data_IF_640491120396
#
_entry.id   IF_640491120396
#
_cell.length_a   1.000
_cell.length_b   1.000
_cell.length_c   1.000
_cell.angle_alpha   90.00
_cell.angle_beta   90.00
_cell.angle_gamma   90.00
#
_symmetry.space_group_name_H-M   'P 1'
#
loop_
_entity.id
_entity.type
_entity.pdbx_description
1 polymer ?
#
# COMPACT_ATOMS: atom_id res chain seq x y z
N UNK A 1 4.29 -19.20 1.35
CA UNK A 1 3.51 -18.95 0.25
C UNK A 1 4.35 -18.73 -1.08
N UNK A 2 4.37 -19.21 -1.88
CA UNK A 2 5.28 -19.25 -3.45
C UNK A 2 4.00 -18.13 -4.12
N UNK A 3 5.19 -16.85 -3.96
CA UNK A 3 4.73 -16.22 -5.33
C UNK A 3 5.14 -16.57 -6.55
N UNK A 4 4.30 -16.42 -7.55
CA UNK A 4 4.90 -16.72 -9.13
C UNK A 4 5.62 -15.64 -9.51
N UNK A 5 6.44 -15.60 -10.20
CA UNK A 5 7.58 -14.60 -10.79
C UNK A 5 6.72 -13.57 -11.49
N UNK A 6 5.35 -13.54 -11.97
CA UNK A 6 4.84 -13.41 -13.18
C UNK A 6 3.98 -11.77 -11.90
N UNK A 7 3.32 -12.66 -10.12
CA UNK A 7 3.34 -11.99 -9.43
C UNK A 7 4.07 -11.24 -8.66
N UNK A 8 5.72 -11.79 -8.78
CA UNK A 8 6.53 -10.73 -8.01
C UNK A 8 6.84 -9.47 -8.87
N UNK A 9 6.92 -9.87 -10.18
CA UNK A 9 7.11 -8.21 -11.18
C UNK A 9 5.99 -7.29 -10.80
N UNK A 10 4.50 -8.00 -10.63
CA UNK A 10 3.37 -6.95 -10.62
C UNK A 10 3.35 -6.60 -8.86
N UNK A 11 3.65 -7.13 -7.77
CA UNK A 11 3.92 -6.18 -6.89
C UNK A 11 4.77 -5.49 -6.69
N UNK A 12 6.31 -5.63 -7.49
CA UNK A 12 7.32 -4.98 -7.83
C UNK A 12 6.78 -3.87 -8.04
N UNK A 13 6.19 -3.28 -9.01
CA UNK A 13 5.64 -2.27 -9.88
C UNK A 13 4.56 -2.02 -8.76
N UNK A 14 3.77 -2.57 -8.32
CA UNK A 14 2.83 -1.88 -7.47
C UNK A 14 3.59 -1.04 -5.78
N UNK A 15 4.70 -1.79 -5.54
CA UNK A 15 5.47 -0.88 -4.92
C UNK A 15 6.25 0.05 -5.18
N UNK A 16 6.93 -0.06 -6.36
CA UNK A 16 7.21 1.30 -6.72
C UNK A 16 5.93 2.34 -6.92
N UNK A 17 5.04 2.41 -7.46
CA UNK A 17 3.90 3.19 -7.74
C UNK A 17 3.62 3.50 -6.35
N UNK A 18 3.40 2.86 -5.30
CA UNK A 18 2.85 3.06 -4.10
C UNK A 18 4.02 4.10 -3.53
N UNK A 19 5.41 3.77 -3.74
CA UNK A 19 6.52 4.42 -3.24
C UNK A 19 6.85 5.62 -3.33
N UNK A 20 6.62 6.04 -4.93
CA UNK A 20 6.61 7.44 -5.44
C UNK A 20 5.85 8.28 -5.09
N UNK A 21 4.71 7.71 -5.23
CA UNK A 21 3.27 8.78 -4.97
C UNK A 21 2.54 8.75 -4.49
N UNK A 22 2.02 7.42 -3.25
CA UNK A 22 1.30 7.73 -1.92
C UNK A 22 2.11 7.44 -0.77
N UNK A 23 3.00 6.98 -0.54
CA UNK A 23 4.02 6.87 0.50
C UNK A 23 4.28 8.72 1.01
N UNK A 24 3.64 8.48 2.67
CA UNK A 24 4.39 9.67 3.40
C UNK A 24 3.24 11.12 2.50
N UNK A 25 2.15 10.43 1.75
CA UNK A 25 1.18 12.05 0.79
C UNK A 25 -0.15 11.30 1.74
N UNK A 26 -1.12 12.62 2.24
CA UNK A 26 -2.07 12.86 2.74
C UNK A 26 -3.21 13.10 1.35
N UNK A 27 -3.96 12.51 1.61
CA UNK A 27 -5.40 12.74 0.55
C UNK A 27 -6.41 12.85 1.11
N UNK A 28 -7.39 13.97 0.55
CA UNK A 28 -8.13 14.78 1.52
C UNK A 28 -9.51 14.34 0.44
N UNK A 29 -10.48 13.76 0.88
CA UNK A 29 -11.31 13.63 0.12
C UNK A 29 -12.54 14.32 0.66
N UNK A 30 -13.21 14.82 -0.47
CA UNK A 30 -14.83 15.73 0.33
C UNK A 30 -15.86 15.22 -0.21
N UNK A 31 -16.54 14.88 0.30
CA UNK A 31 -17.93 14.05 -0.13
C UNK A 31 -18.88 14.33 0.77
N UNK A 32 -20.10 14.11 0.29
CA UNK A 32 -21.52 14.74 0.82
C UNK A 32 -22.06 13.34 1.18
N UNK A 33 -22.48 13.72 2.39
CA UNK A 33 -23.79 12.45 2.99
C UNK A 33 -25.08 13.19 3.23
N UNK A 34 -26.58 12.57 2.64
CA UNK A 34 -27.32 13.37 2.52
C UNK A 34 -27.18 14.76 2.04
N UNK A 35 -27.36 16.18 2.76
CA UNK A 35 -27.22 17.22 2.87
C UNK A 35 -26.09 17.77 3.88
N UNK A 36 -25.41 17.06 4.19
CA UNK A 36 -24.08 17.75 4.98
C UNK A 36 -22.81 16.88 3.98
N UNK A 37 -21.44 18.09 4.28
CA UNK A 37 -20.57 18.15 3.46
C UNK A 37 -19.69 17.54 4.47
N UNK A 38 -18.80 16.49 3.83
CA UNK A 38 -17.85 15.42 5.41
C UNK A 38 -16.53 15.69 3.98
N UNK A 39 -15.59 15.68 5.18
CA UNK A 39 -14.20 15.40 4.93
C UNK A 39 -13.44 14.54 5.42
N UNK A 40 -13.00 13.43 4.36
CA UNK A 40 -12.21 12.16 4.72
C UNK A 40 -10.78 12.73 4.35
N UNK A 41 -9.83 12.81 5.90
CA UNK A 41 -8.21 12.64 5.50
C UNK A 41 -7.71 11.27 5.78
N UNK A 42 -7.17 10.70 4.87
CA UNK A 42 -6.44 9.51 4.35
C UNK A 42 -5.04 9.74 4.54
N UNK A 43 -3.73 9.32 5.35
CA UNK A 43 -2.16 9.35 5.46
C UNK A 43 -1.61 7.79 5.06
N UNK A 44 -1.41 7.86 4.04
CA UNK A 44 -0.52 6.54 3.30
C UNK A 44 0.74 6.71 4.36
N UNK A 45 1.16 5.62 4.80
CA UNK A 45 2.87 5.47 5.54
C UNK A 45 2.80 3.41 4.95
N UNK A 46 4.09 3.20 4.84
CA UNK A 46 4.53 1.96 4.63
C UNK A 46 3.71 0.73 5.06
N UNK A 47 3.23 0.84 6.28
CA UNK A 47 2.02 0.13 6.78
C UNK A 47 0.73 -0.33 5.36
N UNK A 48 0.41 0.63 5.01
CA UNK A 48 -0.64 0.55 4.12
C UNK A 48 -0.31 0.32 2.88
N UNK A 49 0.61 0.11 2.24
CA UNK A 49 1.11 -1.03 1.10
C UNK A 49 0.24 -2.15 0.84
N UNK A 50 0.19 -3.43 2.27
CA UNK A 50 -0.24 -4.57 2.56
C UNK A 50 -1.64 -4.17 1.88
N UNK A 51 -2.35 -3.21 2.26
CA UNK A 51 -4.07 -3.31 2.23
C UNK A 51 -3.68 -2.77 1.10
N UNK A 52 -3.40 -2.57 0.02
CA UNK A 52 -2.99 -2.09 -1.77
C UNK A 52 -3.00 -3.68 -2.11
N UNK A 53 -2.01 -4.30 -1.89
CA UNK A 53 -1.97 -5.67 -2.26
C UNK A 53 -2.83 -6.61 -2.13
N UNK A 54 -4.04 -6.55 -1.52
CA UNK A 54 -4.56 -8.06 -0.17
C UNK A 54 -4.09 -9.04 -0.39
N UNK A 55 -2.33 -8.81 0.28
CA UNK A 55 -1.61 -10.03 0.66
C UNK A 55 -1.02 -10.08 2.04
N UNK A 56 -1.42 -11.18 2.50
CA UNK A 56 -1.28 -11.38 3.68
C UNK A 56 0.73 -11.71 4.05
N UNK A 57 1.52 -10.51 5.12
CA UNK A 57 2.68 -11.11 5.16
C UNK A 57 2.88 -11.69 6.64
N UNK A 58 3.11 -12.66 6.76
CA UNK A 58 3.74 -12.93 8.05
C UNK A 58 4.46 -12.35 9.06
N UNK A 59 5.29 -11.45 8.98
CA UNK A 59 5.97 -10.57 9.46
C UNK A 59 5.31 -9.18 9.73
N UNK A 60 3.99 -8.98 9.34
CA UNK A 60 3.51 -7.46 9.27
C UNK A 60 3.46 -6.45 8.29
N UNK A 61 2.49 -5.85 7.93
CA UNK A 61 2.78 -4.68 6.97
C UNK A 61 3.55 -3.76 6.52
N UNK A 62 4.70 -3.35 7.72
CA UNK A 62 5.86 -2.07 7.86
C UNK A 62 6.27 -3.04 7.37
N UNK A 63 7.13 -4.84 7.86
CA UNK A 63 8.12 -5.80 7.69
C UNK A 63 7.70 -5.90 5.75
N UNK A 64 6.65 -6.35 5.59
CA UNK A 64 6.17 -6.75 4.08
C UNK A 64 6.57 -5.14 3.40
N UNK A 65 6.70 -4.30 3.51
CA UNK A 65 7.34 -3.45 2.64
C UNK A 65 8.73 -3.15 3.00
N UNK A 66 9.21 -3.15 3.63
CA UNK A 66 10.59 -3.10 4.42
C UNK A 66 11.36 -4.24 3.13
N UNK A 67 10.58 -5.49 3.08
CA UNK A 67 11.38 -6.26 3.01
C UNK A 67 11.68 -6.61 1.24
N UNK A 68 10.02 -5.81 0.58
CA UNK A 68 10.38 -5.42 -0.98
C UNK A 68 11.36 -4.31 -1.31
N UNK A 69 11.79 -3.31 -0.78
CA UNK A 69 12.07 -2.36 -0.43
C UNK A 69 13.75 -3.05 -1.27
N UNK A 70 13.80 -3.93 0.41
CA UNK A 70 15.31 -4.55 0.42
C UNK A 70 15.34 -5.65 -0.63
N UNK A 71 14.26 -6.24 -1.70
CA UNK A 71 14.72 -7.52 -2.27
C UNK A 71 14.90 -8.90 -1.32
N UNK A 72 13.80 -8.60 -0.56
CA UNK A 72 14.34 -10.05 0.47
C UNK A 72 12.68 -11.06 1.13
N UNK A 73 11.85 -10.66 -0.35
CA UNK A 73 10.64 -11.25 -0.67
C UNK A 73 11.20 -12.71 -1.62
N UNK A 74 11.22 -13.81 -1.82
CA UNK A 74 11.46 -14.67 -2.35
C UNK A 74 10.08 -15.61 -2.39
#
# INVERSE_FOLDING_TARGET
>A
MAISKIDFDKLKKGFELYDNYFKNYEYTYLYRVGNEDKTLVVRFSKANFQHLTGLSYYRGPKKFYEDLADNRID
#
